data_IF_336853147017
#
_entry.id   IF_336853147017
#
_cell.length_a   1.000
_cell.length_b   1.000
_cell.length_c   1.000
_cell.angle_alpha   90.00
_cell.angle_beta   90.00
_cell.angle_gamma   90.00
#
_symmetry.space_group_name_H-M   'P 1'
#
loop_
_entity.id
_entity.type
_entity.pdbx_description
1 polymer ?
#
# COMPACT_ATOMS: atom_id res chain seq x y z
N UNK A 1 20.32 2.99 12.50
CA UNK A 1 19.19 2.26 11.58
C UNK A 1 19.37 1.92 10.14
N UNK A 2 18.62 0.55 9.86
CA UNK A 2 18.28 0.10 8.24
C UNK A 2 18.13 0.59 8.04
N UNK A 3 18.09 1.83 6.81
CA UNK A 3 17.42 1.89 5.48
C UNK A 3 16.79 0.94 4.83
N UNK A 4 15.68 0.45 5.11
CA UNK A 4 14.85 -0.14 4.38
C UNK A 4 14.54 0.60 3.02
N UNK A 5 14.06 -0.28 1.98
CA UNK A 5 13.15 0.56 0.87
C UNK A 5 11.42 -0.30 0.97
N UNK A 6 11.00 0.12 1.78
CA UNK A 6 9.37 -0.03 2.01
C UNK A 6 7.88 0.46 1.34
N UNK A 7 7.27 -0.72 0.58
CA UNK A 7 5.66 -0.62 -0.09
C UNK A 7 5.00 -0.33 0.86
N UNK A 8 4.24 0.52 0.57
CA UNK A 8 2.78 0.78 1.74
C UNK A 8 1.56 0.91 1.09
N UNK A 9 0.90 -0.29 0.63
CA UNK A 9 -0.70 0.01 -0.06
C UNK A 9 -1.45 0.67 0.61
N UNK A 10 -2.10 1.49 -0.31
CA UNK A 10 -3.24 2.08 0.90
C UNK A 10 -2.37 3.21 1.71
N UNK A 11 -1.15 4.11 1.17
CA UNK A 11 -0.26 4.65 1.50
C UNK A 11 -0.97 5.95 1.44
N UNK A 12 -2.37 7.02 0.97
CA UNK A 12 -2.56 7.66 1.03
C UNK A 12 -3.94 7.54 2.10
N UNK A 13 -4.17 6.93 2.66
CA UNK A 13 -5.24 7.13 3.65
C UNK A 13 -4.94 7.51 4.89
N UNK A 14 -5.77 7.63 5.96
CA UNK A 14 -5.59 8.01 7.64
C UNK A 14 -4.27 6.85 7.67
N UNK A 15 -4.55 5.57 8.00
CA UNK A 15 -4.14 4.74 8.48
C UNK A 15 -2.20 5.06 8.04
N UNK A 16 -2.35 4.98 6.50
CA UNK A 16 -1.49 5.09 5.85
C UNK A 16 -0.11 5.92 6.14
N UNK A 17 -0.69 7.32 6.15
CA UNK A 17 -0.17 8.64 6.58
C UNK A 17 0.56 8.58 7.40
N UNK A 18 -0.09 7.88 8.78
CA UNK A 18 0.61 7.76 10.38
C UNK A 18 1.52 7.09 9.74
N UNK A 19 1.48 5.61 9.40
CA UNK A 19 2.75 4.83 9.03
C UNK A 19 4.06 5.31 8.43
N UNK A 20 3.60 5.94 7.43
CA UNK A 20 4.45 6.63 6.36
C UNK A 20 5.58 7.66 7.22
N UNK A 21 4.44 8.70 7.62
CA UNK A 21 5.29 9.37 9.29
C UNK A 21 6.46 9.08 10.05
N UNK A 22 6.08 7.43 10.43
CA UNK A 22 7.18 6.94 11.43
C UNK A 22 8.25 6.21 10.64
N UNK A 23 7.77 5.48 9.70
CA UNK A 23 8.63 5.00 8.75
C UNK A 23 9.97 6.05 7.75
N UNK A 24 9.36 7.12 7.48
CA UNK A 24 10.50 8.47 7.15
C UNK A 24 11.17 8.78 8.19
N UNK A 25 10.89 9.23 9.39
CA UNK A 25 11.23 9.39 10.82
C UNK A 25 12.32 8.68 11.47
N UNK A 26 12.24 6.97 10.87
CA UNK A 26 13.00 5.97 10.98
C UNK A 26 14.13 6.09 10.30
N UNK A 27 14.06 7.05 8.65
CA UNK A 27 14.80 6.93 8.52
C UNK A 27 14.90 5.91 6.80
N UNK A 28 13.67 5.35 6.41
CA UNK A 28 13.22 4.02 5.26
C UNK A 28 13.00 5.18 4.69
N UNK A 29 13.06 4.31 2.84
CA UNK A 29 13.15 4.97 2.31
C UNK A 29 11.42 4.15 1.60
N UNK A 30 10.09 5.20 1.45
CA UNK A 30 8.95 4.63 1.05
C UNK A 30 8.05 5.12 -0.05
N UNK A 31 7.94 3.86 -0.36
CA UNK A 31 7.30 4.08 -1.52
C UNK A 31 5.31 3.82 -1.59
N UNK A 32 4.25 4.56 -1.91
CA UNK A 32 3.33 3.96 -1.59
C UNK A 32 2.45 3.73 -3.10
N UNK A 33 1.43 2.51 -2.91
CA UNK A 33 0.76 2.62 -4.13
C UNK A 33 -0.61 2.42 -3.29
N UNK A 34 -1.50 3.61 -3.91
CA UNK A 34 -2.77 3.86 -3.79
C UNK A 34 -3.60 4.17 -5.10
N UNK A 35 -4.75 3.41 -5.41
CA UNK A 35 -5.88 3.96 -6.32
C UNK A 35 -6.33 5.62 -5.58
N UNK A 36 -6.49 6.03 -4.60
CA UNK A 36 -7.08 7.25 -4.04
C UNK A 36 -8.51 7.10 -4.35
N UNK A 37 -8.91 5.91 -4.16
CA UNK A 37 -10.71 5.80 -3.54
C UNK A 37 -11.20 5.93 -2.39
N UNK A 38 -10.16 5.96 -1.30
CA UNK A 38 -10.89 6.60 0.13
C UNK A 38 -9.13 7.45 -0.12
N UNK A 39 -8.04 7.10 -0.54
CA UNK A 39 -6.86 8.08 0.09
C UNK A 39 -6.74 9.26 -0.54
N UNK A 40 -6.11 10.80 -0.16
CA UNK A 40 -6.02 11.80 -0.73
C UNK A 40 -4.75 12.35 -0.96
N UNK A 41 -4.81 12.99 -2.47
CA UNK A 41 -3.18 13.69 -2.64
C UNK A 41 -2.97 14.80 -1.61
N UNK A 42 -3.79 15.57 -0.44
CA UNK A 42 -3.20 16.11 0.35
C UNK A 42 -2.84 15.67 1.64
N UNK A 43 -2.70 14.08 1.80
CA UNK A 43 -2.09 13.44 2.52
C UNK A 43 -0.42 13.11 1.91
N UNK A 44 -0.39 13.12 0.93
CA UNK A 44 0.88 13.12 0.60
C UNK A 44 2.25 13.61 1.46
N UNK A 45 2.89 13.27 1.41
CA UNK A 45 4.20 13.21 2.87
C UNK A 45 5.75 13.85 1.37
N UNK A 46 6.47 14.70 2.05
CA UNK A 46 7.45 15.06 1.12
C UNK A 46 8.50 13.98 1.54
N UNK A 47 9.10 13.58 -0.04
CA UNK A 47 10.13 12.72 0.27
C UNK A 47 9.67 11.51 -0.17
N UNK A 48 8.51 10.89 -0.26
CA UNK A 48 7.87 9.74 -0.53
C UNK A 48 7.73 9.72 -2.08
N UNK A 49 7.67 8.52 -2.72
CA UNK A 49 7.03 8.22 -4.23
C UNK A 49 5.48 7.80 -4.07
N UNK A 50 4.96 8.12 -4.77
CA UNK A 50 3.56 7.47 -4.72
C UNK A 50 2.75 7.47 -5.79
N UNK A 51 2.81 6.05 -6.16
CA UNK A 51 2.12 5.35 -7.12
C UNK A 51 0.69 5.67 -7.27
N UNK A 52 -0.26 5.86 -8.45
CA UNK A 52 -1.64 5.97 -8.69
C UNK A 52 -2.05 4.84 -9.53
N UNK A 53 -2.36 3.97 -8.58
CA UNK A 53 -2.46 2.41 -9.50
C UNK A 53 -3.42 1.64 -8.40
N UNK A 54 -3.85 0.46 -8.93
CA UNK A 54 -5.21 -0.66 -8.58
C UNK A 54 -3.83 -1.30 -8.24
N UNK A 55 -4.53 -1.82 -6.73
CA UNK A 55 -3.34 -2.99 -6.13
C UNK A 55 -3.47 -3.91 -7.07
N UNK A 56 -4.42 -4.64 -7.75
CA UNK A 56 -4.46 -5.37 -8.37
C UNK A 56 -3.21 -5.34 -9.55
N UNK A 57 -2.78 -4.62 -9.70
CA UNK A 57 -1.84 -4.13 -11.27
C UNK A 57 -0.63 -4.72 -10.38
N UNK A 58 -0.61 -4.77 -9.24
CA UNK A 58 1.26 -4.62 -8.22
C UNK A 58 1.69 -5.78 -9.18
N UNK A 59 1.57 -6.62 -9.63
CA UNK A 59 2.34 -7.58 -10.29
C UNK A 59 3.42 -7.17 -11.18
N UNK A 60 3.11 -5.83 -12.01
CA UNK A 60 4.06 -4.91 -12.84
C UNK A 60 5.07 -3.95 -12.28
N UNK A 61 4.36 -4.05 -10.77
CA UNK A 61 5.76 -2.83 -10.05
C UNK A 61 7.20 -3.93 -9.59
N UNK A 62 8.07 -2.77 -10.18
CA UNK A 62 9.35 -3.44 -10.21
C UNK A 62 10.13 -2.71 -9.01
N UNK A 63 11.04 -3.23 -8.54
CA UNK A 63 11.91 -2.56 -7.71
C UNK A 63 12.82 -3.72 -6.55
N UNK A 64 14.00 -3.26 -5.99
CA UNK A 64 13.79 -4.08 -4.59
C UNK A 64 13.31 -3.80 -3.52
N UNK A 65 12.54 -3.82 -2.71
CA UNK A 65 11.94 -3.81 -1.55
C UNK A 65 11.62 -4.37 -0.76
N UNK A 66 12.70 -4.35 0.56
CA UNK A 66 12.81 -5.41 1.55
C UNK A 66 11.50 -5.72 2.40
N UNK A 67 9.47 -4.98 2.82
CA UNK A 67 8.86 -5.28 3.09
C UNK A 67 7.95 -4.36 2.21
N UNK A 68 6.87 -4.84 2.64
CA UNK A 68 5.04 -4.41 2.17
C UNK A 68 4.40 -4.27 3.18
N UNK A 69 3.51 -3.12 3.46
CA UNK A 69 2.68 -2.56 4.74
C UNK A 69 1.43 -3.21 3.36
N UNK A 70 0.41 -3.92 3.90
CA UNK A 70 -0.36 -4.43 2.89
C UNK A 70 -1.58 -3.52 3.82
N UNK A 71 -2.08 -1.83 3.63
CA UNK A 71 -2.92 -1.53 4.13
C UNK A 71 -4.50 -1.22 2.87
N UNK A 72 -4.60 -1.55 2.10
CA UNK A 72 -5.79 -0.98 1.14
C UNK A 72 -6.49 -1.43 1.24
N UNK A 73 -6.78 -3.02 1.65
CA UNK A 73 -7.83 -3.59 2.28
C UNK A 73 -8.80 -2.86 3.04
N UNK A 74 -7.43 -2.06 4.25
CA UNK A 74 -8.56 -1.39 5.50
C UNK A 74 -9.61 -0.33 4.90
N UNK A 75 -8.65 0.46 3.53
CA UNK A 75 -9.66 1.87 2.84
C UNK A 75 -10.60 1.26 2.48
N UNK A 76 -11.57 0.04 2.34
CA UNK A 76 -12.08 -0.11 2.11
C UNK A 76 -13.43 -0.66 3.17
N UNK A 77 -13.24 -0.50 4.27
CA UNK A 77 -14.10 -0.81 5.17
C UNK A 77 -15.89 0.18 4.78
N UNK A 78 -15.53 1.19 4.44
CA UNK A 78 -16.99 2.27 4.51
C UNK A 78 -17.23 1.43 3.26
N UNK A 79 -17.08 1.32 2.10
CA UNK A 79 -17.71 1.26 0.76
C UNK A 79 -18.42 -0.11 1.33
N UNK A 80 -17.57 -1.27 1.74
CA UNK A 80 -18.65 -2.38 2.12
C UNK A 80 -20.56 -2.49 2.03
N UNK A 81 -20.68 -1.40 2.65
CA UNK A 81 -22.31 -1.42 2.91
C UNK A 81 -23.07 -0.89 1.39
N UNK A 82 -22.05 -0.24 0.66
CA UNK A 82 -22.79 0.18 -0.51
C UNK A 82 -22.47 -1.04 -1.85
N UNK A 83 -21.59 -1.50 -2.10
CA UNK A 83 -20.85 -2.33 -2.97
C UNK A 83 -20.29 -3.68 -2.49
N UNK A 84 -20.48 -4.48 -2.16
CA UNK A 84 -20.17 -6.12 -1.06
C UNK A 84 -19.09 -6.79 -2.55
N UNK A 85 -19.62 -6.17 -3.52
CA UNK A 85 -18.68 -7.15 -4.65
C UNK A 85 -17.19 -6.48 -5.02
N UNK A 86 -17.29 -4.98 -4.55
CA UNK A 86 -16.08 -4.28 -4.87
C UNK A 86 -15.35 -4.48 -3.34
N UNK A 87 -16.00 -4.46 -2.30
CA UNK A 87 -15.56 -5.10 -0.76
C UNK A 87 -14.40 -5.96 -0.91
N UNK A 88 -15.12 -7.22 -1.45
CA UNK A 88 -14.74 -8.92 -1.50
C UNK A 88 -13.32 -8.33 -2.38
N UNK A 89 -13.47 -8.35 -3.50
CA UNK A 89 -12.44 -7.53 -4.83
C UNK A 89 -10.65 -7.03 -3.89
N UNK A 90 -11.35 -5.89 -3.29
CA UNK A 90 -10.49 -5.10 -2.80
C UNK A 90 -9.73 -6.00 -1.26
N UNK A 91 -10.53 -6.92 -0.54
CA UNK A 91 -9.77 -7.31 0.46
C UNK A 91 -9.48 -8.96 0.41
N UNK A 92 -9.96 -9.63 -0.87
CA UNK A 92 -9.70 -11.09 -1.10
C UNK A 92 -8.55 -10.97 -2.46
N UNK A 93 -9.36 -10.43 -3.03
CA UNK A 93 -8.50 -10.32 -4.45
C UNK A 93 -6.67 -9.54 -4.71
N UNK A 94 -7.03 -8.35 -4.40
CA UNK A 94 -6.30 -6.75 -3.90
C UNK A 94 -4.87 -8.27 -2.90
N UNK A 95 -5.82 -9.02 -1.87
CA UNK A 95 -4.48 -9.36 -0.70
C UNK A 95 -3.62 -9.96 -1.31
N UNK A 96 -4.44 -11.18 -2.65
CA UNK A 96 -4.29 -12.30 -2.92
C UNK A 96 -2.70 -11.46 -4.06
N UNK A 97 -3.28 -10.51 -4.34
CA UNK A 97 -1.92 -10.19 -5.25
C UNK A 97 -0.74 -9.32 -5.24
N UNK A 98 -0.92 -9.08 -3.66
CA UNK A 98 0.05 -8.50 -3.31
C UNK A 98 0.70 -9.35 -2.53
N UNK A 99 0.30 -11.18 -2.15
CA UNK A 99 0.98 -12.05 -1.66
C UNK A 99 1.74 -12.54 -2.50
N UNK A 100 1.07 -12.91 -3.52
CA UNK A 100 1.94 -13.55 -4.53
C UNK A 100 2.93 -12.59 -5.30
N UNK A 101 2.56 -11.66 -5.17
CA UNK A 101 3.81 -10.38 -5.69
C UNK A 101 5.19 -10.61 -4.46
N UNK A 102 4.47 -11.04 -3.55
CA UNK A 102 5.30 -10.55 -2.34
C UNK A 102 6.39 -11.78 -2.13
N UNK A 103 5.74 -12.70 -2.51
CA UNK A 103 6.33 -14.46 -2.70
C UNK A 103 7.14 -13.94 -3.97
N UNK A 104 6.96 -13.79 -5.05
CA UNK A 104 7.67 -14.30 -6.24
C UNK A 104 8.94 -13.31 -6.62
N UNK A 105 8.88 -11.84 -5.44
CA UNK A 105 9.86 -11.13 -5.17
C UNK A 105 10.83 -11.02 -3.72
N UNK A 106 10.47 -11.84 -3.29
CA UNK A 106 11.12 -12.36 -1.60
C UNK A 106 10.99 -11.19 -1.16
N UNK A 107 9.70 -10.48 -0.49
CA UNK A 107 9.08 -9.84 0.08
C UNK A 107 8.98 -10.15 1.02
N UNK A 108 9.37 -9.50 2.46
CA UNK A 108 8.01 -10.16 3.47
C UNK A 108 7.27 -8.91 3.76
N UNK A 109 5.68 -9.70 4.08
CA UNK A 109 4.37 -8.84 3.90
C UNK A 109 4.15 -8.29 5.45
N UNK A 110 3.68 -7.81 5.68
CA UNK A 110 3.45 -7.06 7.23
C UNK A 110 1.87 -6.77 7.34
#
# INVERSE_FOLDING_TARGET
MINKKILVTGGAGFIGVNLIKRLKEEGHRVVSLDNYDSGLEANHIEGVKYINADIETIEYLKGDYDLVYHLAALSRIQPSFEDPSETYRVNVTGTRAVADWARVNNIKVV
#
